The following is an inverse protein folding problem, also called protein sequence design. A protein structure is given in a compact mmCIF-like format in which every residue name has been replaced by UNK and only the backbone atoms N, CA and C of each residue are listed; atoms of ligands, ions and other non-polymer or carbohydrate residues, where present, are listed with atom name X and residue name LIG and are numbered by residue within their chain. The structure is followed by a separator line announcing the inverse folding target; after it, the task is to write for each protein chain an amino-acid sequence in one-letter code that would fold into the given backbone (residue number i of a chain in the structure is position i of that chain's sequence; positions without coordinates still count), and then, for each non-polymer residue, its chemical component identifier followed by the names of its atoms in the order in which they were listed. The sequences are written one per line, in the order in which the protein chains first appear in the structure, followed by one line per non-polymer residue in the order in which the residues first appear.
data_IF_066056214800
#
_entry.id   IF_066056214800
#
_cell.length_a   1.000
_cell.length_b   1.000
_cell.length_c   1.000
_cell.angle_alpha   90.00
_cell.angle_beta   90.00
_cell.angle_gamma   90.00
#
_symmetry.space_group_name_H-M   'P 1'
#
loop_
_entity.id
_entity.type
_entity.pdbx_description
1 polymer ?
#
# COMPACT_ATOMS: atom_id res chain seq x y z
N UNK A 1 -2.30 -12.93 -52.08
CA UNK A 1 -1.02 -11.88 -51.56
C UNK A 1 -1.34 -11.51 -50.16
N UNK A 2 -0.28 -11.65 -49.32
CA UNK A 2 -0.47 -11.44 -47.76
C UNK A 2 0.58 -9.97 -47.78
N UNK A 3 -0.46 -9.38 -47.70
CA UNK A 3 0.04 -7.65 -47.07
C UNK A 3 0.30 -8.19 -45.91
N UNK A 4 1.65 -8.04 -45.91
CA UNK A 4 2.72 -7.44 -44.65
C UNK A 4 2.86 -6.22 -44.51
N UNK A 5 1.86 -6.44 -43.42
CA UNK A 5 1.59 -4.42 -43.01
C UNK A 5 3.15 -4.26 -42.01
N UNK A 6 3.29 -3.68 -43.28
CA UNK A 6 5.15 -2.73 -42.81
C UNK A 6 4.69 -1.94 -41.70
N UNK A 7 4.91 -2.75 -40.21
CA UNK A 7 4.15 -1.97 -39.01
C UNK A 7 5.66 -1.60 -38.85
N UNK A 8 6.18 -0.48 -38.92
CA UNK A 8 7.07 0.46 -38.78
C UNK A 8 7.51 -0.21 -37.49
N UNK A 9 8.93 -1.14 -37.18
CA UNK A 9 9.26 -1.10 -35.87
C UNK A 9 8.94 0.31 -34.80
N UNK A 10 9.22 0.86 -35.12
CA UNK A 10 8.97 2.30 -33.93
C UNK A 10 7.38 2.76 -33.69
N UNK A 11 6.63 2.12 -34.65
CA UNK A 11 4.86 2.25 -34.05
C UNK A 11 4.54 0.75 -33.08
N UNK A 12 5.36 -0.47 -33.30
CA UNK A 12 5.13 -1.21 -32.51
C UNK A 12 6.02 -1.34 -31.06
N UNK A 13 7.21 -0.41 -31.26
CA UNK A 13 7.15 -0.06 -29.84
C UNK A 13 6.91 0.70 -29.19
N UNK A 14 6.17 2.03 -29.95
CA UNK A 14 5.28 2.78 -29.05
C UNK A 14 3.83 2.21 -28.30
N UNK A 15 3.28 1.31 -29.41
CA UNK A 15 2.10 0.23 -28.96
C UNK A 15 2.75 -0.66 -27.39
N UNK A 16 3.66 -1.13 -27.60
CA UNK A 16 4.28 -1.78 -26.11
C UNK A 16 4.47 -0.89 -25.09
N UNK A 17 5.06 0.34 -25.69
CA UNK A 17 5.30 1.20 -24.34
C UNK A 17 3.86 1.89 -23.72
N UNK A 18 3.30 1.99 -24.69
CA UNK A 18 1.32 2.27 -23.78
C UNK A 18 0.64 0.96 -23.19
N UNK A 19 1.03 -0.08 -24.07
CA UNK A 19 0.89 -1.35 -23.21
C UNK A 19 1.43 -1.74 -22.11
N UNK A 20 2.67 -1.50 -21.67
CA UNK A 20 3.09 -0.91 -20.76
C UNK A 20 2.85 -0.26 -19.64
N UNK A 21 2.36 0.94 -20.28
CA UNK A 21 1.78 2.08 -19.61
C UNK A 21 0.80 1.87 -18.65
N UNK A 22 -0.43 1.40 -19.51
CA UNK A 22 -1.69 0.95 -18.80
C UNK A 22 -1.32 -0.55 -17.70
N UNK A 23 -0.42 -1.56 -18.29
CA UNK A 23 0.11 -2.23 -16.99
C UNK A 23 0.11 -1.71 -16.09
N UNK A 24 1.36 -1.40 -15.95
CA UNK A 24 1.86 -0.24 -14.26
C UNK A 24 0.47 0.72 -13.67
N UNK A 25 -0.36 1.11 -14.24
CA UNK A 25 -1.58 1.85 -13.78
C UNK A 25 -2.30 0.61 -13.11
N UNK A 26 -2.32 -0.02 -13.82
CA UNK A 26 -3.17 -1.06 -13.45
C UNK A 26 -2.74 -1.79 -11.87
N UNK A 27 -1.55 -2.09 -12.04
CA UNK A 27 -1.07 -2.57 -10.99
C UNK A 27 -0.87 -1.72 -10.26
N UNK A 28 -0.50 -0.66 -10.19
CA UNK A 28 -0.57 0.78 -8.89
C UNK A 28 -2.29 1.16 -8.32
N UNK A 29 -3.11 0.71 -9.10
CA UNK A 29 -4.34 0.83 -8.39
C UNK A 29 -4.98 -0.05 -8.16
N UNK A 30 -4.34 -1.71 -7.93
CA UNK A 30 -4.42 -3.07 -7.36
C UNK A 30 -3.75 -2.69 -6.44
N UNK A 31 -2.28 -2.03 -6.29
CA UNK A 31 -1.76 -2.14 -5.08
C UNK A 31 -2.18 -1.22 -4.19
N UNK A 32 -2.71 0.04 -4.77
CA UNK A 32 -3.79 1.09 -3.57
C UNK A 32 -4.51 0.51 -2.84
N UNK A 33 -5.33 -0.01 -3.78
CA UNK A 33 -6.69 -0.74 -3.43
C UNK A 33 -6.67 -1.67 -2.20
N UNK A 34 -5.09 -2.43 -2.08
CA UNK A 34 -4.81 -3.49 -1.56
C UNK A 34 -4.33 -2.88 0.17
N UNK A 35 -3.50 -1.64 -0.30
CA UNK A 35 -2.72 -0.89 0.89
C UNK A 35 -4.04 -0.06 2.01
N UNK A 36 -5.17 0.63 1.14
CA UNK A 36 -5.52 1.27 1.55
C UNK A 36 -7.31 0.44 2.40
N UNK A 37 -7.47 -1.36 2.03
CA UNK A 37 -8.20 -2.10 2.33
C UNK A 37 -7.18 -2.66 3.96
N UNK A 38 -5.85 -2.94 3.39
CA UNK A 38 -5.32 -3.33 4.82
C UNK A 38 -5.32 -2.22 5.80
N UNK A 39 -5.08 -0.36 5.82
CA UNK A 39 -4.97 0.17 6.67
C UNK A 39 -6.64 0.53 7.48
N UNK A 40 -7.80 0.02 6.72
CA UNK A 40 -8.75 0.23 7.45
C UNK A 40 -9.34 -1.03 8.18
N UNK A 41 -9.02 -1.59 7.59
CA UNK A 41 -8.82 -3.21 8.64
C UNK A 41 -8.46 -3.04 9.98
N UNK A 42 -6.85 -2.32 10.10
CA UNK A 42 -6.31 -2.43 10.98
C UNK A 42 -7.00 -1.11 11.93
N UNK A 43 -7.56 -0.14 11.42
CA UNK A 43 -7.89 0.92 12.30
C UNK A 43 -8.98 0.56 12.91
N UNK A 44 -9.82 -0.33 12.23
CA UNK A 44 -11.55 -1.09 12.51
C UNK A 44 -11.35 -2.10 13.74
N UNK A 45 -10.22 -2.73 13.54
CA UNK A 45 -10.11 -3.86 14.80
C UNK A 45 -9.14 -3.25 15.74
N UNK A 46 -8.64 -2.41 15.79
CA UNK A 46 -8.13 -1.13 16.73
C UNK A 46 -9.33 -0.78 17.68
N UNK A 47 -10.26 -0.02 16.71
CA UNK A 47 -11.71 0.66 17.25
C UNK A 47 -12.29 -0.68 18.28
N UNK A 48 -12.42 -1.74 17.30
CA UNK A 48 -13.24 -2.79 18.04
C UNK A 48 -12.67 -3.05 19.42
N UNK A 49 -11.74 -3.38 19.01
CA UNK A 49 -10.92 -4.26 20.55
C UNK A 49 -10.72 -2.89 21.83
N UNK A 50 -10.99 -2.19 20.99
CA UNK A 50 -10.56 -0.68 22.21
C UNK A 50 -12.46 -0.26 22.51
N UNK A 51 -13.45 -0.89 22.01
CA UNK A 51 -14.30 -0.64 22.82
C UNK A 51 -15.01 -1.16 24.38
N UNK A 52 -14.07 -1.93 24.76
CA UNK A 52 -14.19 -2.57 26.29
C UNK A 52 -14.55 -1.37 27.07
N UNK A 53 -15.08 -1.10 28.27
CA UNK A 53 -14.86 -0.32 29.40
C UNK A 53 -14.00 0.26 30.03
N UNK A 54 -12.55 -0.43 29.74
CA UNK A 54 -11.88 -0.19 30.49
C UNK A 54 -10.26 -0.76 29.94
N UNK A 55 -9.62 -0.11 28.76
CA UNK A 55 -8.78 -0.60 28.34
C UNK A 55 -7.44 -0.81 29.35
N UNK A 56 -6.47 -2.11 28.88
CA UNK A 56 -5.66 -2.20 30.09
C UNK A 56 -4.38 -1.43 29.71
N UNK A 57 -3.43 -1.31 30.44
CA UNK A 57 -2.50 -0.45 30.34
C UNK A 57 -1.01 -1.14 29.65
N UNK A 58 -1.44 -1.60 29.38
CA UNK A 58 -0.78 -2.63 27.81
C UNK A 58 -1.11 -2.43 27.11
N UNK A 59 -2.43 -2.26 26.62
CA UNK A 59 -2.99 -1.90 24.90
C UNK A 59 -3.17 -0.41 24.97
N UNK A 60 -2.66 0.66 25.98
CA UNK A 60 -2.58 1.67 26.23
C UNK A 60 -1.67 2.29 25.42
N UNK A 61 -0.27 1.53 26.22
CA UNK A 61 1.05 1.83 25.48
C UNK A 61 1.28 1.25 24.39
N UNK A 62 0.49 -0.13 23.57
CA UNK A 62 0.45 -0.44 22.39
C UNK A 62 0.39 0.35 21.66
N UNK A 63 -1.34 1.00 21.54
CA UNK A 63 -1.68 2.30 20.92
C UNK A 63 -0.71 3.11 20.87
N UNK A 64 0.10 3.91 21.81
CA UNK A 64 0.77 5.13 21.59
C UNK A 64 2.30 4.65 21.17
N UNK A 65 2.84 3.00 20.90
CA UNK A 65 3.68 2.51 19.99
C UNK A 65 3.05 3.01 19.05
N UNK A 66 1.60 1.99 18.32
CA UNK A 66 1.80 2.23 16.84
C UNK A 66 1.10 3.59 16.39
N UNK A 67 0.66 4.42 17.00
CA UNK A 67 0.67 6.29 16.93
C UNK A 67 2.08 6.71 16.40
N UNK A 68 2.84 6.18 17.41
CA UNK A 68 4.36 6.69 17.08
C UNK A 68 4.74 6.21 15.90
N UNK A 69 4.95 5.20 15.24
CA UNK A 69 5.31 4.31 13.89
C UNK A 69 4.58 5.55 12.94
N UNK A 70 3.29 5.14 13.01
CA UNK A 70 2.57 6.08 11.87
C UNK A 70 2.80 7.41 11.89
N UNK A 71 3.83 7.99 13.17
CA UNK A 71 4.20 9.28 12.94
C UNK A 71 5.67 9.56 12.38
N UNK A 72 6.37 8.24 12.37
CA UNK A 72 7.52 8.94 12.29
C UNK A 72 8.05 8.31 11.10
N UNK A 73 6.72 7.65 10.09
CA UNK A 73 7.21 7.09 9.14
C UNK A 73 7.34 8.34 7.99
N UNK A 74 8.68 8.36 7.67
CA UNK A 74 8.74 9.25 6.90
C UNK A 74 9.20 8.59 4.86
N UNK A 75 7.94 9.14 4.56
CA UNK A 75 7.54 8.96 3.00
C UNK A 75 8.09 10.44 2.14
N UNK A 76 8.19 10.28 0.94
CA UNK A 76 8.19 10.96 0.27
C UNK A 76 7.52 11.13 -1.38
N UNK A 77 5.98 11.27 -0.89
CA UNK A 77 5.11 10.75 -1.89
C UNK A 77 4.93 11.49 -3.27
N UNK A 78 5.71 12.71 -3.79
CA UNK A 78 6.18 13.62 -4.60
C UNK A 78 7.20 12.62 -5.58
N UNK A 79 8.36 11.81 -4.93
CA UNK A 79 8.87 11.32 -5.39
C UNK A 79 9.13 10.05 -5.89
N UNK A 80 7.77 9.77 -6.11
CA UNK A 80 7.13 8.64 -6.61
C UNK A 80 8.09 6.86 -6.38
N UNK A 81 8.83 7.09 -5.07
CA UNK A 81 9.93 5.88 -4.84
C UNK A 81 9.44 4.83 -4.22
N UNK A 82 9.90 3.74 -5.16
CA UNK A 82 9.43 2.38 -4.30
C UNK A 82 9.96 1.57 -3.04
N UNK A 83 10.96 2.63 -3.10
CA UNK A 83 11.04 2.16 -1.46
C UNK A 83 10.33 2.55 0.03
N UNK A 84 9.79 3.81 -0.80
CA UNK A 84 8.89 4.33 0.26
C UNK A 84 7.30 4.08 0.59
N UNK A 85 7.33 3.31 -1.21
CA UNK A 85 6.38 1.94 -0.62
C UNK A 85 5.94 0.72 0.23
N UNK A 86 7.77 0.16 -0.04
CA UNK A 86 7.82 -0.61 0.80
C UNK A 86 7.79 -0.26 2.35
N UNK A 87 8.23 0.68 2.91
CA UNK A 87 8.06 1.29 4.27
C UNK A 87 6.69 1.04 4.50
N UNK A 88 5.75 1.53 3.55
CA UNK A 88 4.15 1.35 4.08
C UNK A 88 3.54 -0.03 4.27
N UNK A 89 4.33 -0.85 3.28
CA UNK A 89 3.62 -2.47 3.84
C UNK A 89 4.87 -2.65 4.92
N UNK A 90 5.44 -2.46 5.24
CA UNK A 90 6.49 -2.89 6.27
C UNK A 90 5.97 -2.34 7.85
N UNK A 91 5.64 -1.04 7.77
CA UNK A 91 4.53 -0.53 8.87
C UNK A 91 3.15 -1.49 8.72
N UNK A 92 2.20 -1.54 8.02
CA UNK A 92 1.12 -2.28 7.56
C UNK A 92 1.48 -3.58 8.72
N UNK A 93 2.09 -4.49 8.13
CA UNK A 93 2.64 -5.49 8.53
C UNK A 93 3.13 -5.75 10.31
N UNK A 94 4.00 -4.96 10.45
CA UNK A 94 4.42 -4.41 12.06
C UNK A 94 2.79 -3.95 13.05
N UNK A 95 1.86 -2.71 12.38
CA UNK A 95 0.55 -2.89 12.88
C UNK A 95 -0.20 -3.91 12.85
N UNK A 96 -0.46 -4.39 11.49
CA UNK A 96 -1.27 -5.60 12.12
C UNK A 96 -0.67 -6.84 12.92
N UNK A 97 0.45 -6.70 13.38
CA UNK A 97 1.08 -7.69 14.42
C UNK A 97 0.77 -7.01 15.44
N UNK A 98 0.77 -5.93 15.95
CA UNK A 98 0.57 -5.40 17.37
C UNK A 98 -1.15 -5.40 17.56
N UNK A 99 -2.28 -5.33 16.64
CA UNK A 99 -3.28 -5.17 16.70
C UNK A 99 -4.16 -6.70 17.12
N UNK A 100 -3.44 -7.47 16.16
CA UNK A 100 -3.80 -9.15 16.44
C UNK A 100 -3.18 -9.57 17.77
N UNK A 101 -2.03 -9.11 18.33
CA UNK A 101 -1.58 -9.48 19.43
C UNK A 101 -2.31 -8.90 20.92
N UNK A 102 -3.14 -7.94 20.70
CA UNK A 102 -3.94 -7.75 21.99
C UNK A 102 -4.98 -8.84 21.92
#
# INVERSE_FOLDING_TARGET
MAKSLDVSPAKSFAEEVEILRKSFRACLDVYASRVESELSHIKEAAVAKSQAAQLSQNTIRDLRDMITLCRTLDIKPEKGRRKDLKKIDSLIEELTLMVDNW
#
